data_IF_824987735567
#
_entry.id   IF_824987735567
#
_cell.length_a   1.000
_cell.length_b   1.000
_cell.length_c   1.000
_cell.angle_alpha   90.00
_cell.angle_beta   90.00
_cell.angle_gamma   90.00
#
_symmetry.space_group_name_H-M   'P 1'
#
loop_
_entity.id
_entity.type
_entity.pdbx_description
1 polymer ?
#
# COMPACT_ATOMS: atom_id res chain seq x y z
N UNK A 1 -99.92 -40.52 -60.28
CA UNK A 1 -98.74 -40.09 -59.13
C UNK A 1 -99.74 -39.01 -58.49
N UNK A 2 -99.87 -39.33 -57.48
CA UNK A 2 -100.26 -38.19 -56.05
C UNK A 2 -102.20 -38.06 -56.32
N UNK A 3 -102.94 -38.71 -55.55
CA UNK A 3 -103.11 -39.35 -54.05
C UNK A 3 -102.62 -37.70 -53.27
N UNK A 4 -103.32 -37.49 -52.59
CA UNK A 4 -104.46 -38.09 -51.79
C UNK A 4 -106.01 -36.52 -51.54
N UNK A 5 -107.33 -37.23 -51.80
CA UNK A 5 -108.30 -37.62 -51.40
C UNK A 5 -109.28 -36.40 -50.27
N UNK A 6 -109.97 -35.60 -50.97
CA UNK A 6 -111.46 -35.48 -50.70
C UNK A 6 -112.20 -36.15 -49.50
N UNK A 7 -112.66 -36.18 -48.04
CA UNK A 7 -114.11 -36.65 -47.68
C UNK A 7 -114.48 -35.55 -46.89
N UNK A 8 -115.64 -35.07 -47.01
CA UNK A 8 -116.32 -34.93 -46.05
C UNK A 8 -116.66 -34.90 -44.71
N UNK A 9 -117.25 -34.14 -44.42
CA UNK A 9 -118.42 -35.21 -43.09
C UNK A 9 -119.61 -33.73 -42.73
N UNK A 10 -120.78 -34.06 -42.91
CA UNK A 10 -121.73 -33.93 -43.25
C UNK A 10 -122.65 -33.06 -41.72
N UNK A 11 -123.43 -32.66 -42.03
CA UNK A 11 -123.99 -31.20 -40.92
C UNK A 11 -124.97 -32.16 -40.00
N UNK A 12 -125.39 -32.54 -39.12
CA UNK A 12 -126.83 -32.01 -38.08
C UNK A 12 -127.02 -31.55 -37.08
N UNK A 13 -127.90 -30.52 -37.38
CA UNK A 13 -128.96 -29.74 -36.96
C UNK A 13 -128.40 -28.46 -35.45
N UNK A 14 -128.57 -27.13 -35.96
CA UNK A 14 -129.65 -26.80 -35.12
C UNK A 14 -130.06 -26.96 -33.41
N UNK A 15 -129.02 -26.15 -32.74
CA UNK A 15 -129.54 -25.62 -31.65
C UNK A 15 -129.06 -24.59 -31.07
N UNK A 16 -129.63 -23.36 -31.27
CA UNK A 16 -128.31 -21.91 -30.67
C UNK A 16 -128.07 -22.01 -29.22
N UNK A 17 -126.92 -22.32 -28.97
CA UNK A 17 -126.65 -22.35 -27.90
C UNK A 17 -125.86 -21.16 -27.33
N UNK A 18 -126.95 -20.06 -26.89
CA UNK A 18 -126.29 -18.18 -26.41
C UNK A 18 -125.29 -18.70 -25.72
N UNK A 19 -123.62 -18.67 -25.60
CA UNK A 19 -122.69 -19.01 -24.68
C UNK A 19 -122.64 -16.92 -24.43
N UNK A 20 -122.86 -16.32 -23.23
CA UNK A 20 -122.18 -15.10 -22.79
C UNK A 20 -120.54 -15.56 -23.07
N UNK A 21 -119.38 -14.79 -23.62
CA UNK A 21 -118.33 -14.61 -23.20
C UNK A 21 -118.49 -13.53 -22.43
N UNK A 22 -117.80 -14.01 -20.99
CA UNK A 22 -117.32 -12.63 -20.08
C UNK A 22 -116.02 -12.68 -19.82
N UNK A 23 -115.01 -11.95 -20.62
CA UNK A 23 -113.69 -11.26 -20.30
C UNK A 23 -113.42 -10.36 -19.20
N UNK A 24 -112.34 -10.92 -18.29
CA UNK A 24 -111.91 -10.40 -16.64
C UNK A 24 -110.73 -9.93 -17.45
N UNK A 25 -110.69 -8.62 -17.13
CA UNK A 25 -109.35 -7.61 -17.57
C UNK A 25 -109.02 -7.98 -16.23
N UNK A 26 -107.65 -8.27 -16.70
CA UNK A 26 -106.63 -7.78 -15.08
C UNK A 26 -106.26 -6.54 -14.95
N UNK A 27 -107.37 -5.83 -14.28
CA UNK A 27 -107.16 -4.43 -13.28
C UNK A 27 -105.53 -4.16 -12.67
N UNK A 28 -104.80 -3.01 -12.79
CA UNK A 28 -103.51 -2.38 -12.31
C UNK A 28 -102.82 -2.87 -10.99
N UNK A 29 -101.93 -3.48 -11.21
CA UNK A 29 -101.42 -4.03 -9.79
C UNK A 29 -100.71 -2.88 -8.98
N UNK A 30 -101.33 -2.86 -7.67
CA UNK A 30 -100.76 -1.87 -6.37
C UNK A 30 -99.48 -2.49 -6.22
N UNK A 31 -98.61 -1.63 -6.42
CA UNK A 31 -96.96 -1.45 -5.70
C UNK A 31 -97.34 -1.50 -4.05
N UNK A 32 -97.30 -2.51 -3.36
CA UNK A 32 -96.73 -2.31 -1.65
C UNK A 32 -95.04 -1.68 -1.34
N UNK A 33 -95.62 -0.93 -1.04
CA UNK A 33 -94.12 -0.71 -0.35
C UNK A 33 -93.66 -0.46 0.98
N UNK A 34 -93.51 -1.74 1.13
CA UNK A 34 -93.25 -1.88 2.44
C UNK A 34 -91.56 -1.20 3.41
N UNK A 35 -91.65 -0.24 3.73
CA UNK A 35 -90.56 0.66 5.22
C UNK A 35 -89.92 -0.37 5.80
N UNK A 36 -88.88 -1.26 5.80
CA UNK A 36 -88.48 -1.92 7.00
C UNK A 36 -87.12 -1.12 7.38
N UNK A 37 -87.26 -0.93 8.82
CA UNK A 37 -86.05 -0.71 9.76
C UNK A 37 -84.76 -1.58 9.92
N UNK A 38 -85.11 -2.94 9.44
CA UNK A 38 -83.97 -3.80 9.65
C UNK A 38 -82.64 -3.55 8.95
N UNK A 39 -83.26 -3.15 7.73
CA UNK A 39 -81.89 -3.12 6.56
C UNK A 39 -80.54 -2.17 7.03
N UNK A 40 -81.31 -1.27 7.62
CA UNK A 40 -80.29 -0.01 7.91
C UNK A 40 -79.30 -0.55 9.22
N UNK A 41 -79.82 -1.59 9.79
CA UNK A 41 -78.64 -2.36 11.01
C UNK A 41 -77.98 -3.59 10.55
N UNK A 42 -78.41 -4.38 9.19
CA UNK A 42 -77.60 -5.52 8.32
C UNK A 42 -76.26 -4.51 7.63
N UNK A 43 -76.82 -3.41 7.67
CA UNK A 43 -76.10 -2.81 6.49
C UNK A 43 -74.79 -1.81 7.07
N UNK A 44 -75.09 -1.17 8.47
CA UNK A 44 -74.06 -1.07 9.59
C UNK A 44 -73.07 -2.02 10.08
N UNK A 45 -73.55 -2.96 10.35
CA UNK A 45 -72.56 -4.32 10.57
C UNK A 45 -71.92 -5.11 9.20
N UNK A 46 -72.31 -5.05 8.08
CA UNK A 46 -71.62 -5.36 7.11
C UNK A 46 -70.61 -4.34 6.86
N UNK A 47 -70.57 -2.94 6.91
CA UNK A 47 -69.83 -2.15 6.85
C UNK A 47 -68.83 -1.91 7.85
N UNK A 48 -68.65 -2.36 9.19
CA UNK A 48 -67.93 -2.42 10.23
C UNK A 48 -67.08 -3.79 10.34
N UNK A 49 -67.55 -4.86 9.63
CA UNK A 49 -66.88 -6.26 9.07
C UNK A 49 -66.06 -6.00 7.91
N UNK A 50 -66.38 -5.12 7.30
CA UNK A 50 -65.36 -4.27 6.13
C UNK A 50 -64.48 -3.71 6.63
N UNK A 51 -64.58 -2.71 7.29
CA UNK A 51 -64.00 -1.94 7.81
C UNK A 51 -62.42 -2.37 8.87
N UNK A 52 -62.92 -3.63 9.80
CA UNK A 52 -62.23 -4.43 10.45
C UNK A 52 -61.19 -5.21 9.34
N UNK A 53 -61.83 -6.07 8.41
CA UNK A 53 -61.02 -6.64 7.12
C UNK A 53 -59.59 -5.91 6.81
N UNK A 54 -60.43 -4.79 6.70
CA UNK A 54 -59.07 -3.51 5.84
C UNK A 54 -58.34 -3.14 7.08
N UNK A 55 -58.91 -3.05 7.82
CA UNK A 55 -57.59 -2.54 9.36
C UNK A 55 -57.15 -3.60 9.50
N UNK A 56 -57.08 -5.03 9.76
CA UNK A 56 -56.33 -6.20 9.67
C UNK A 56 -55.20 -6.23 8.70
N UNK A 57 -55.97 -6.28 7.37
CA UNK A 57 -54.99 -5.76 5.95
C UNK A 57 -54.38 -4.80 5.59
N UNK A 58 -54.14 -3.93 6.49
CA UNK A 58 -53.37 -2.33 5.90
C UNK A 58 -52.03 -2.93 7.46
N UNK A 59 -52.53 -3.59 8.48
CA UNK A 59 -51.65 -3.63 9.89
C UNK A 59 -50.64 -4.55 8.94
N UNK A 60 -50.97 -5.92 8.22
CA UNK A 60 -50.18 -6.59 7.86
C UNK A 60 -49.15 -6.22 6.44
N UNK A 61 -50.20 -5.14 6.36
CA UNK A 61 -48.94 -4.98 4.97
C UNK A 61 -47.79 -4.04 5.61
N UNK A 62 -48.33 -3.30 6.30
CA UNK A 62 -47.51 -2.26 7.57
C UNK A 62 -46.47 -3.16 8.26
N UNK A 63 -46.80 -3.98 8.57
CA UNK A 63 -45.93 -4.98 9.48
C UNK A 63 -44.78 -5.96 8.70
N UNK A 64 -45.27 -6.26 7.56
CA UNK A 64 -44.27 -6.60 6.13
C UNK A 64 -43.49 -5.27 5.48
N UNK A 65 -44.17 -4.10 5.37
CA UNK A 65 -42.95 -3.41 4.95
C UNK A 65 -42.13 -2.64 6.03
N UNK A 66 -42.42 -2.63 7.05
CA UNK A 66 -41.45 -2.39 8.38
C UNK A 66 -40.52 -3.60 8.38
N UNK A 67 -41.21 -4.92 8.41
CA UNK A 67 -39.81 -6.24 8.28
C UNK A 67 -39.05 -5.73 6.91
N UNK A 68 -39.19 -5.79 5.44
CA UNK A 68 -38.06 -5.50 4.62
C UNK A 68 -37.59 -4.46 4.76
N UNK A 69 -38.01 -3.54 5.10
CA UNK A 69 -37.71 -1.78 5.55
C UNK A 69 -35.88 -2.27 6.46
N UNK A 70 -35.81 -3.22 7.37
CA UNK A 70 -35.69 -3.33 8.26
C UNK A 70 -34.21 -4.21 7.88
N UNK A 71 -34.66 -5.17 6.71
CA UNK A 71 -33.79 -5.92 6.21
C UNK A 71 -32.81 -5.20 5.28
N UNK A 72 -33.75 -4.40 4.98
CA UNK A 72 -32.87 -3.71 3.43
C UNK A 72 -32.05 -2.85 4.36
N UNK A 73 -31.80 -2.02 4.95
CA UNK A 73 -31.19 -1.39 6.07
C UNK A 73 -29.75 -2.35 7.15
N UNK A 74 -30.19 -3.11 7.45
CA UNK A 74 -29.44 -4.71 7.86
C UNK A 74 -28.24 -5.21 7.01
N UNK A 75 -28.47 -5.00 5.51
CA UNK A 75 -27.94 -5.65 4.07
C UNK A 75 -27.09 -4.40 3.77
N UNK A 76 -27.59 -3.24 3.89
CA UNK A 76 -26.80 -1.57 3.73
C UNK A 76 -26.05 -1.66 4.79
N UNK A 77 -26.16 -2.05 6.66
CA UNK A 77 -25.08 -1.69 7.05
C UNK A 77 -23.59 -2.99 6.93
N UNK A 78 -24.23 -3.90 6.66
CA UNK A 78 -22.93 -5.51 6.32
C UNK A 78 -22.28 -4.45 5.00
N UNK A 79 -23.02 -4.46 3.92
CA UNK A 79 -22.04 -3.84 2.52
C UNK A 79 -21.62 -2.92 3.42
N UNK A 80 -21.57 -1.61 3.72
CA UNK A 80 -20.57 -0.60 4.64
C UNK A 80 -19.54 -1.41 5.18
N UNK A 81 -19.70 -2.33 6.24
CA UNK A 81 -18.85 -2.67 7.02
C UNK A 81 -17.65 -3.56 5.82
N UNK A 82 -18.11 -4.24 5.14
CA UNK A 82 -17.66 -4.99 4.12
C UNK A 82 -16.73 -4.17 3.65
N UNK A 83 -17.15 -2.84 2.63
CA UNK A 83 -16.96 -1.93 1.75
C UNK A 83 -15.52 -1.50 2.75
N UNK A 84 -15.73 -0.92 4.17
CA UNK A 84 -14.52 0.03 5.26
C UNK A 84 -12.88 -1.13 5.12
N UNK A 85 -13.54 -2.63 5.82
CA UNK A 85 -12.61 -3.88 5.48
C UNK A 85 -12.06 -3.86 4.16
N UNK A 86 -12.83 -3.70 2.81
CA UNK A 86 -12.03 -4.07 2.09
C UNK A 86 -10.80 -2.35 1.59
N UNK A 87 -11.31 -1.50 1.76
CA UNK A 87 -10.32 -0.27 2.03
C UNK A 87 -8.95 -0.61 2.77
N UNK A 88 -9.32 -0.45 4.07
CA UNK A 88 -8.47 -0.76 5.36
C UNK A 88 -7.06 -1.90 4.45
N UNK A 89 -7.60 -3.16 3.95
CA UNK A 89 -6.99 -4.16 3.50
C UNK A 89 -5.65 -3.98 2.14
N UNK A 90 -6.72 -3.14 1.36
CA UNK A 90 -6.09 -2.24 0.56
C UNK A 90 -4.89 -1.28 0.58
N UNK A 91 -5.19 -0.59 1.97
CA UNK A 91 -4.29 0.14 2.25
C UNK A 91 -3.19 -0.50 3.08
N UNK A 92 -2.98 -1.39 3.71
CA UNK A 92 -2.20 -2.26 4.44
C UNK A 92 -1.40 -2.75 2.88
N UNK A 93 -1.91 -3.45 1.84
CA UNK A 93 -1.31 -3.72 1.12
C UNK A 93 -0.43 -2.86 0.26
N UNK A 94 -1.04 -1.88 -0.20
CA UNK A 94 -0.16 -0.79 -0.64
C UNK A 94 0.92 -0.34 0.30
N UNK A 95 0.93 -0.28 0.93
CA UNK A 95 1.88 -0.25 2.63
C UNK A 95 3.02 -1.07 2.50
N UNK A 96 2.75 -2.41 2.49
CA UNK A 96 3.86 -3.55 2.06
C UNK A 96 4.24 -3.33 0.95
N UNK A 97 3.46 -3.12 -0.25
CA UNK A 97 4.48 -3.13 -1.14
C UNK A 97 5.36 -2.10 -1.69
N UNK A 98 4.88 -0.80 -1.00
CA UNK A 98 6.52 0.09 -0.68
C UNK A 98 6.85 -0.29 -0.02
N UNK A 99 6.75 -0.70 1.27
CA UNK A 99 7.77 -1.55 2.12
C UNK A 99 8.64 -2.83 1.32
N UNK A 100 8.55 -3.40 0.34
CA UNK A 100 8.98 -4.43 -0.30
C UNK A 100 9.88 -3.85 -1.70
N UNK A 101 9.19 -2.85 -2.08
CA UNK A 101 10.09 -1.94 -2.97
C UNK A 101 11.39 -1.20 -2.39
N UNK A 102 10.81 -0.44 -1.04
CA UNK A 102 12.08 0.13 -0.78
C UNK A 102 13.14 -1.01 0.22
N UNK A 103 12.90 -1.93 0.61
CA UNK A 103 13.69 -3.50 0.95
C UNK A 103 14.62 -3.75 -0.20
N UNK A 104 14.01 -4.37 -1.19
CA UNK A 104 14.61 -4.07 -2.51
C UNK A 104 15.42 -3.73 -3.17
N UNK A 105 14.79 -2.32 -2.96
CA UNK A 105 15.76 -0.71 -3.47
C UNK A 105 17.68 -0.82 -1.96
N UNK A 106 16.92 -0.70 -1.04
CA UNK A 106 18.36 -0.94 -0.21
C UNK A 106 19.05 -2.02 -0.49
N UNK A 107 18.66 -3.17 -1.14
CA UNK A 107 18.83 -3.98 -1.30
C UNK A 107 20.02 -4.13 -2.37
N UNK A 108 19.87 -3.18 -3.04
CA UNK A 108 20.90 -3.04 -4.48
C UNK A 108 21.86 -2.10 -4.14
N UNK A 109 21.55 -1.55 -2.95
CA UNK A 109 22.46 -0.14 -2.67
C UNK A 109 23.43 -0.17 -1.73
N UNK A 110 22.98 -1.71 -1.38
CA UNK A 110 24.36 -2.18 0.24
C UNK A 110 25.06 -2.62 -0.43
N UNK A 111 25.66 -3.95 -1.80
CA UNK A 111 27.05 -3.78 -2.05
C UNK A 111 27.39 -2.77 -2.69
N UNK A 112 27.14 -1.87 -3.59
CA UNK A 112 27.75 -0.60 -4.54
C UNK A 112 28.36 0.09 -3.20
N UNK A 113 27.60 0.43 -1.53
CA UNK A 113 28.59 1.15 -0.64
C UNK A 113 29.66 -0.10 -0.20
N UNK A 114 29.44 -1.10 0.14
CA UNK A 114 30.97 -2.00 0.28
C UNK A 114 31.82 -1.66 -0.66
N UNK A 115 31.24 -1.79 -1.89
CA UNK A 115 32.07 -1.74 -2.77
C UNK A 115 32.98 -0.62 -3.06
N UNK A 116 32.26 0.30 -2.71
CA UNK A 116 32.97 2.12 -3.06
C UNK A 116 33.91 1.85 -1.73
N UNK A 117 33.31 1.56 -0.53
CA UNK A 117 34.60 1.39 0.70
C UNK A 117 35.57 0.27 0.47
N UNK A 118 35.19 -0.74 -0.07
CA UNK A 118 36.12 -1.17 -0.59
C UNK A 118 37.24 -0.86 -1.31
N UNK A 119 36.89 -0.12 -2.58
CA UNK A 119 37.92 0.61 -3.29
C UNK A 119 38.69 2.13 -2.56
N UNK A 120 37.83 2.76 -1.92
CA UNK A 120 38.29 3.58 -1.06
C UNK A 120 39.42 3.40 0.20
N UNK A 121 39.10 2.31 0.62
CA UNK A 121 40.23 1.74 1.66
C UNK A 121 41.36 0.35 0.85
N UNK A 122 40.71 0.26 -0.36
CA UNK A 122 41.73 -1.02 -0.75
C UNK A 122 43.77 -0.72 -0.89
N UNK A 123 43.58 0.43 -0.98
CA UNK A 123 44.76 0.89 -1.98
C UNK A 123 45.73 1.32 -0.24
N UNK A 124 46.81 0.54 0.21
CA UNK A 124 47.84 1.15 0.99
C UNK A 124 48.52 2.67 1.20
N UNK A 125 49.26 2.71 1.96
CA UNK A 125 49.69 4.28 1.93
C UNK A 125 50.95 4.33 1.62
N UNK A 126 51.24 3.60 1.08
CA UNK A 126 52.47 3.03 0.14
C UNK A 126 52.40 3.12 -1.50
N UNK A 127 51.01 2.22 -1.99
CA UNK A 127 50.74 2.85 -2.94
C UNK A 127 49.67 4.37 -3.62
N UNK A 128 49.20 4.53 -2.27
CA UNK A 128 48.67 5.76 -2.43
C UNK A 128 49.80 7.14 -3.08
N UNK A 129 51.23 6.94 -1.87
CA UNK A 129 51.96 7.74 -2.12
C UNK A 129 53.07 7.71 -2.98
N UNK A 130 53.01 6.46 -3.71
CA UNK A 130 53.86 6.38 -5.05
C UNK A 130 54.52 7.29 -5.52
N UNK A 131 53.60 7.42 -6.13
CA UNK A 131 53.54 8.77 -7.54
C UNK A 131 53.53 10.08 -7.09
N UNK A 132 53.68 10.51 -5.87
CA UNK A 132 54.06 11.80 -5.10
C UNK A 132 55.53 11.59 -4.54
N UNK A 133 56.01 10.41 -4.60
CA UNK A 133 57.39 9.94 -3.95
C UNK A 133 58.66 10.21 -4.96
N UNK A 134 59.51 11.35 -4.45
CA UNK A 134 60.72 12.05 -5.65
C UNK A 134 61.89 12.06 -4.69
N UNK A 135 62.82 11.15 -5.57
CA UNK A 135 63.87 11.19 -5.12
C UNK A 135 64.93 12.44 -5.03
N UNK A 136 65.39 12.58 -3.79
CA UNK A 136 66.38 13.61 -3.65
C UNK A 136 68.16 13.56 -3.53
N UNK A 137 68.32 14.65 -4.26
CA UNK A 137 69.98 14.17 -4.42
C UNK A 137 70.66 15.44 -3.92
N UNK A 138 71.92 14.89 -3.04
CA UNK A 138 72.57 15.87 -2.11
C UNK A 138 73.62 16.43 -3.44
N UNK A 139 73.67 17.90 -4.01
CA UNK A 139 74.55 18.64 -5.10
C UNK A 139 75.34 19.09 -4.59
N UNK A 140 75.93 18.98 -3.29
CA UNK A 140 77.53 18.36 -2.56
C UNK A 140 77.92 17.42 -2.89
N UNK A 141 77.72 16.46 -2.98
CA UNK A 141 78.49 14.55 -3.20
C UNK A 141 78.27 15.13 -4.77
N UNK A 142 77.49 15.37 -5.57
CA UNK A 142 77.22 14.90 -7.39
C UNK A 142 78.75 15.94 -7.92
N UNK A 143 79.96 16.50 -7.28
CA UNK A 143 81.08 17.59 -7.59
C UNK A 143 81.99 16.78 -7.60
N UNK A 144 82.11 15.22 -6.85
CA UNK A 144 83.49 15.01 -6.58
C UNK A 144 83.86 14.12 -7.24
N UNK A 145 83.10 13.22 -8.29
CA UNK A 145 83.55 12.17 -9.27
C UNK A 145 82.39 12.06 -10.61
N UNK A 146 83.15 12.56 -11.90
CA UNK A 146 82.41 12.77 -13.49
C UNK A 146 82.28 11.24 -14.01
N UNK A 147 81.12 10.61 -13.38
CA UNK A 147 81.02 8.91 -14.01
C UNK A 147 79.68 8.28 -12.86
N UNK A 148 79.91 9.07 -11.87
CA UNK A 148 79.32 8.39 -11.09
C UNK A 148 77.48 8.14 -10.75
N UNK A 149 76.84 7.34 -10.58
CA UNK A 149 75.39 7.41 -10.43
C UNK A 149 74.73 8.39 -9.49
N UNK A 150 73.76 9.65 -9.55
CA UNK A 150 73.50 10.26 -8.50
C UNK A 150 73.12 9.69 -7.52
N UNK A 151 73.59 9.74 -6.12
CA UNK A 151 73.32 8.86 -5.18
C UNK A 151 72.11 9.19 -4.49
N UNK A 152 70.88 8.75 -4.69
CA UNK A 152 70.25 9.44 -3.76
C UNK A 152 69.95 9.10 -2.38
N UNK A 153 69.87 10.41 -1.88
CA UNK A 153 70.08 10.69 -0.42
C UNK A 153 69.01 10.71 0.32
N UNK A 154 67.98 10.65 -0.10
CA UNK A 154 66.59 10.84 0.74
C UNK A 154 65.28 10.72 -0.40
N UNK A 155 64.32 10.43 -0.03
CA UNK A 155 62.28 10.36 -0.52
C UNK A 155 61.63 11.35 0.18
N UNK A 156 61.24 12.21 -0.68
CA UNK A 156 60.49 13.26 -0.37
C UNK A 156 58.76 12.94 -0.81
N UNK A 157 57.98 12.59 -0.22
CA UNK A 157 56.91 13.12 -0.75
C UNK A 157 55.78 14.38 -0.49
N UNK A 158 55.77 14.66 -2.03
CA UNK A 158 54.85 16.18 -2.38
C UNK A 158 53.54 15.55 -2.21
N UNK A 159 52.77 15.77 -0.98
CA UNK A 159 51.19 15.63 -1.18
C UNK A 159 50.34 16.76 -1.77
N UNK A 160 50.79 17.37 -2.52
CA UNK A 160 50.18 18.48 -3.54
C UNK A 160 49.75 17.37 -4.81
N UNK A 161 50.30 16.01 -5.10
CA UNK A 161 50.38 15.50 -6.36
C UNK A 161 49.33 13.90 -5.61
N UNK A 162 48.89 14.52 -4.95
CA UNK A 162 48.00 13.29 -4.55
C UNK A 162 46.39 13.71 -4.91
N UNK A 163 46.34 12.66 -5.79
CA UNK A 163 44.78 12.99 -7.06
C UNK A 163 43.51 13.10 -5.81
N UNK A 164 43.31 12.84 -4.78
CA UNK A 164 42.42 13.02 -3.96
C UNK A 164 42.05 13.99 -2.94
N UNK A 165 43.44 14.22 -2.61
CA UNK A 165 43.54 15.30 -1.50
C UNK A 165 43.47 14.65 0.22
N UNK A 166 42.93 12.86 0.38
CA UNK A 166 42.55 12.95 1.72
C UNK A 166 43.60 12.13 2.38
N UNK A 167 44.61 12.21 2.13
CA UNK A 167 45.87 12.04 2.74
C UNK A 167 46.33 13.14 3.77
N UNK A 168 45.97 13.12 4.86
CA UNK A 168 47.54 13.93 6.10
C UNK A 168 48.55 13.20 6.55
N UNK A 169 49.51 14.21 6.52
CA UNK A 169 50.88 13.41 7.53
C UNK A 169 51.27 14.17 8.37
N UNK A 170 51.25 13.68 10.00
CA UNK A 170 51.69 14.28 10.98
C UNK A 170 53.28 13.61 10.98
N UNK A 171 54.09 14.27 10.95
CA UNK A 171 55.78 14.04 11.38
C UNK A 171 56.10 14.37 12.71
N UNK A 172 56.35 13.36 13.55
CA UNK A 172 57.24 13.81 14.86
C UNK A 172 58.23 13.85 14.92
N UNK A 173 59.13 15.14 15.08
CA UNK A 173 60.43 15.56 15.28
C UNK A 173 60.45 14.88 16.62
N UNK A 174 61.01 13.97 17.02
CA UNK A 174 61.83 13.07 18.17
C UNK A 174 62.84 13.90 18.59
N UNK A 175 63.18 14.66 19.70
CA UNK A 175 64.50 14.58 20.51
C UNK A 175 66.06 13.84 19.88
N UNK A 176 66.86 14.31 19.26
CA UNK A 176 67.84 13.35 18.69
C UNK A 176 68.79 12.91 20.02
N UNK A 177 68.67 13.96 21.06
CA UNK A 177 69.41 13.78 22.22
C UNK A 177 69.25 12.47 23.28
N UNK A 178 68.12 12.17 23.61
CA UNK A 178 67.53 11.23 23.71
C UNK A 178 68.70 9.81 23.52
N UNK A 179 68.42 9.19 24.42
CA UNK A 179 68.95 7.56 23.92
C UNK A 179 67.67 6.61 23.41
N UNK A 180 68.25 5.45 22.35
CA UNK A 180 67.61 4.80 21.47
C UNK A 180 66.21 4.35 22.36
N UNK A 181 66.45 3.90 23.72
CA UNK A 181 65.58 3.08 24.37
C UNK A 181 64.29 4.51 24.62
N UNK A 182 64.66 5.49 25.51
CA UNK A 182 63.72 6.59 25.79
C UNK A 182 63.33 6.87 23.84
N UNK A 183 63.75 7.29 23.23
CA UNK A 183 63.15 7.29 21.64
C UNK A 183 62.11 6.49 21.39
N UNK A 184 62.17 5.26 21.46
CA UNK A 184 61.57 4.00 21.00
C UNK A 184 60.18 3.89 22.55
N UNK A 185 60.37 4.26 23.64
CA UNK A 185 59.18 4.72 24.58
C UNK A 185 58.30 5.90 24.28
N UNK A 186 59.35 6.83 23.74
CA UNK A 186 58.25 7.84 22.94
C UNK A 186 57.47 7.10 22.26
N UNK A 187 58.01 6.88 21.10
CA UNK A 187 57.60 6.10 19.41
C UNK A 187 56.03 5.44 20.35
N UNK A 188 56.40 4.28 20.79
CA UNK A 188 55.50 3.15 21.37
C UNK A 188 54.45 4.15 22.30
N UNK A 189 54.66 5.06 22.88
CA UNK A 189 53.38 5.70 23.77
C UNK A 189 52.55 6.84 23.10
N UNK A 190 53.07 7.13 21.67
CA UNK A 190 52.67 8.20 20.92
C UNK A 190 51.35 6.56 20.07
N UNK A 191 52.08 5.79 19.46
CA UNK A 191 51.51 4.70 18.45
C UNK A 191 50.27 4.37 19.57
N UNK A 192 50.84 3.89 20.73
CA UNK A 192 49.47 2.74 21.93
C UNK A 192 48.86 4.31 22.03
N UNK A 193 48.63 5.20 22.51
CA UNK A 193 48.09 5.80 23.72
C UNK A 193 47.75 7.33 23.23
N UNK A 194 48.07 7.93 21.82
CA UNK A 194 47.58 9.17 21.31
C UNK A 194 47.38 9.06 19.75
N UNK A 195 47.55 8.01 19.82
CA UNK A 195 47.20 8.00 17.77
C UNK A 195 46.08 7.14 17.85
N UNK A 196 44.92 7.26 17.42
CA UNK A 196 43.62 6.67 16.99
C UNK A 196 44.23 5.10 15.86
N UNK A 197 43.00 4.18 16.09
CA UNK A 197 43.21 3.27 15.89
C UNK A 197 43.04 2.90 13.56
N UNK A 198 42.40 4.15 13.52
CA UNK A 198 42.12 4.81 12.07
C UNK A 198 43.46 5.43 11.57
N UNK A 199 44.73 5.50 12.02
CA UNK A 199 46.16 5.93 11.92
C UNK A 199 46.64 4.86 10.91
N UNK A 200 47.16 5.06 9.95
CA UNK A 200 48.07 4.14 9.27
C UNK A 200 49.62 4.57 9.68
N UNK A 201 50.77 3.66 10.28
CA UNK A 201 52.14 4.12 10.80
C UNK A 201 53.36 3.97 9.33
N UNK A 202 53.77 4.62 9.09
CA UNK A 202 55.48 4.15 8.83
C UNK A 202 56.30 4.76 9.59
N UNK A 203 57.42 3.80 9.85
CA UNK A 203 58.53 4.48 10.52
C UNK A 203 59.71 4.30 9.34
N UNK A 204 60.52 5.47 9.15
CA UNK A 204 61.38 5.46 8.61
C UNK A 204 62.64 5.04 8.96
N UNK A 205 63.69 4.76 7.93
CA UNK A 205 65.14 3.97 8.34
C UNK A 205 65.76 4.75 9.22
N UNK A 206 65.52 6.31 9.73
CA UNK A 206 66.16 6.91 10.66
C UNK A 206 65.47 7.23 11.70
N UNK A 207 64.51 6.32 12.15
CA UNK A 207 63.46 6.31 13.21
C UNK A 207 62.72 7.47 13.65
N UNK A 208 62.87 8.14 12.23
CA UNK A 208 61.48 9.00 12.24
C UNK A 208 60.30 8.92 12.57
N UNK A 209 59.23 9.04 12.79
CA UNK A 209 58.05 8.51 13.13
C UNK A 209 57.14 9.13 12.45
N UNK A 210 56.46 8.92 10.90
CA UNK A 210 55.07 9.48 10.18
C UNK A 210 53.93 8.88 10.19
N UNK A 211 52.99 9.63 10.67
CA UNK A 211 51.46 8.81 10.45
C UNK A 211 51.13 9.54 10.04
N UNK A 212 50.01 8.92 8.99
CA UNK A 212 49.25 9.29 8.12
C UNK A 212 48.03 8.71 8.08
N UNK A 213 47.11 9.40 8.21
CA UNK A 213 45.40 9.82 8.33
C UNK A 213 44.65 10.05 6.97
N UNK A 214 43.65 9.06 7.06
CA UNK A 214 42.65 9.55 6.29
C UNK A 214 41.69 10.96 6.37
N UNK A 215 41.65 12.00 5.67
CA UNK A 215 41.15 13.47 6.36
C UNK A 215 39.56 12.63 6.55
N UNK A 216 38.86 11.85 5.58
CA UNK A 216 37.25 11.61 5.62
C UNK A 216 37.31 10.25 6.72
N UNK A 217 38.16 10.18 7.67
CA UNK A 217 38.35 9.25 9.08
C UNK A 217 38.20 7.91 8.15
N UNK A 218 38.43 7.30 7.80
CA UNK A 218 38.51 5.83 7.61
C UNK A 218 40.03 5.74 7.90
N UNK A 219 39.78 4.40 7.98
CA UNK A 219 41.33 3.76 8.48
C UNK A 219 41.69 3.33 7.47
N UNK A 220 43.26 3.62 7.10
CA UNK A 220 43.92 3.65 5.84
C UNK A 220 44.48 1.67 6.26
N UNK A 221 44.56 1.04 5.42
CA UNK A 221 45.43 0.01 5.69
C UNK A 221 46.91 -0.05 6.08
N UNK A 222 47.78 -0.80 6.78
CA UNK A 222 48.71 -0.76 7.15
C UNK A 222 49.44 -1.37 6.03
N UNK A 223 50.77 -0.48 5.85
CA UNK A 223 51.69 -1.36 4.96
C UNK A 223 52.26 -2.54 6.29
N UNK A 224 52.05 -3.23 6.12
CA UNK A 224 52.85 -4.58 6.98
C UNK A 224 54.48 -4.45 6.69
#
# INVERSE_FOLDING_TARGET
MTSEESTSVEIISNQSIYVKHITLEKGSKRQYNRKTKSEDKAKEFMDKLLEEQELTRIKREQDEFDAQKKEAEDQEFIRHIMEGMAQEQLKEQQKQEQQIEMDQFLEKLIPIAVQMKEEAVSKTIMERVKNAMTNTVNFTKIGQKEGEKKQVTSKLIDLTLFENGDLCMIDFDINKKLSIEGTDKIRQNIIGNMLPANVGLAKTAHGVLHAYCNRDGYTLPSNG
#
